data_IF_703072493685
#
_entry.id   IF_703072493685
#
_cell.length_a   1.000
_cell.length_b   1.000
_cell.length_c   1.000
_cell.angle_alpha   90.00
_cell.angle_beta   90.00
_cell.angle_gamma   90.00
#
_symmetry.space_group_name_H-M   'P 1'
#
loop_
_entity.id
_entity.type
_entity.pdbx_description
1 polymer ?
#
# COMPACT_ATOMS: atom_id res chain seq x y z
N UNK A 1 16.59 -14.97 -7.85
CA UNK A 1 15.85 -14.29 -7.86
C UNK A 1 16.83 -12.98 -8.22
N UNK A 2 16.80 -11.98 -9.43
CA UNK A 2 17.60 -10.59 -9.31
C UNK A 2 16.84 -9.75 -8.30
N UNK A 3 17.54 -8.63 -7.73
CA UNK A 3 17.33 -7.81 -7.05
C UNK A 3 16.34 -7.03 -6.88
N UNK A 4 15.81 -6.88 -8.80
CA UNK A 4 14.96 -5.66 -8.89
C UNK A 4 14.07 -6.31 -8.89
N UNK A 5 13.78 -8.00 -9.48
CA UNK A 5 12.15 -8.94 -9.68
C UNK A 5 12.00 -8.63 -7.99
N UNK A 6 12.94 -9.19 -6.59
CA UNK A 6 12.73 -8.97 -5.33
C UNK A 6 12.00 -7.90 -5.17
N UNK A 7 12.27 -6.43 -5.88
CA UNK A 7 12.18 -5.44 -5.22
C UNK A 7 10.38 -4.85 -6.12
N UNK A 8 10.48 -5.67 -7.12
CA UNK A 8 9.20 -5.15 -7.87
C UNK A 8 8.11 -5.79 -7.49
N UNK A 9 8.12 -7.49 -8.24
CA UNK A 9 7.53 -8.17 -7.59
C UNK A 9 5.98 -8.11 -6.06
N UNK A 10 6.89 -8.04 -4.96
CA UNK A 10 5.90 -7.24 -3.89
C UNK A 10 5.85 -6.19 -3.83
N UNK A 11 6.30 -5.20 -4.09
CA UNK A 11 5.77 -3.85 -4.50
C UNK A 11 4.51 -3.66 -5.22
N UNK A 12 4.54 -4.41 -6.86
CA UNK A 12 3.88 -4.36 -7.65
C UNK A 12 2.59 -5.41 -6.68
N UNK A 13 2.07 -6.00 -6.18
CA UNK A 13 1.42 -7.14 -5.46
C UNK A 13 0.85 -5.94 -4.37
N UNK A 14 1.33 -5.35 -3.81
CA UNK A 14 1.02 -4.52 -2.78
C UNK A 14 0.47 -3.21 -3.06
N UNK A 15 1.11 -2.83 -4.18
CA UNK A 15 -0.39 -1.70 -5.01
C UNK A 15 -1.55 -2.41 -5.71
N UNK A 16 -1.63 -3.55 -5.69
CA UNK A 16 -2.20 -3.62 -6.16
C UNK A 16 -3.88 -4.32 -6.01
N UNK A 17 -3.55 -5.24 -4.90
CA UNK A 17 -4.18 -5.60 -3.80
C UNK A 17 -5.44 -4.59 -3.16
N UNK A 18 -5.19 -2.88 -3.61
CA UNK A 18 -5.93 -2.15 -3.01
C UNK A 18 -7.46 -2.07 -4.38
N UNK A 19 -7.04 -2.39 -5.63
CA UNK A 19 -8.11 -2.43 -6.31
C UNK A 19 -9.64 -2.92 -5.86
N UNK A 20 -9.61 -4.16 -4.89
CA UNK A 20 -10.76 -4.94 -4.71
C UNK A 20 -11.25 -4.31 -3.85
N UNK A 21 -10.75 -2.74 -2.94
CA UNK A 21 -11.31 -2.42 -2.07
C UNK A 21 -11.25 -0.87 -1.59
N UNK A 22 -12.80 -0.05 -2.02
CA UNK A 22 -13.92 -0.62 -2.03
C UNK A 22 -14.25 -1.75 -3.23
N UNK A 23 -15.10 -2.50 -3.73
CA UNK A 23 -14.70 -3.50 -4.88
C UNK A 23 -15.87 -2.41 -5.43
N UNK A 24 -15.96 -1.32 -6.43
CA UNK A 24 -16.13 -0.70 -7.76
C UNK A 24 -16.02 -1.06 -9.04
N UNK A 25 -17.30 -1.14 -9.38
CA UNK A 25 -16.82 -2.06 -10.92
C UNK A 25 -16.47 -0.28 -11.96
N UNK A 26 -15.81 0.71 -11.86
CA UNK A 26 -15.35 1.28 -12.37
C UNK A 26 -13.72 1.41 -12.89
N UNK A 27 -13.86 1.98 -14.09
CA UNK A 27 -12.34 1.19 -14.82
C UNK A 27 -11.73 2.62 -14.20
N UNK A 28 -11.99 4.00 -13.96
CA UNK A 28 -11.00 4.73 -13.56
C UNK A 28 -10.61 4.87 -12.28
N UNK A 29 -11.61 4.30 -11.65
CA UNK A 29 -11.48 4.18 -10.08
C UNK A 29 -10.43 2.84 -9.71
N UNK A 30 -10.53 2.01 -10.22
CA UNK A 30 -9.76 0.81 -10.50
C UNK A 30 -8.37 1.10 -11.07
N UNK A 31 -8.26 1.87 -11.78
CA UNK A 31 -6.93 2.19 -12.54
C UNK A 31 -6.09 2.95 -11.46
N UNK A 32 -7.09 4.13 -10.86
CA UNK A 32 -6.60 5.28 -10.23
C UNK A 32 -6.31 4.33 -8.87
N UNK A 33 -6.78 3.66 -7.77
CA UNK A 33 -6.48 2.46 -7.09
C UNK A 33 -5.50 1.87 -7.32
N UNK A 34 -5.33 1.18 -8.87
CA UNK A 34 -4.10 0.17 -9.03
C UNK A 34 -2.93 1.39 -9.10
N UNK A 35 -2.28 2.28 -9.22
CA UNK A 35 -1.43 3.04 -9.64
C UNK A 35 -0.92 4.09 -8.45
N UNK A 36 -2.22 4.49 -7.90
CA UNK A 36 -1.41 5.78 -6.84
C UNK A 36 -0.72 4.96 -5.28
N UNK A 37 -0.64 3.76 -5.29
CA UNK A 37 0.26 3.34 -4.40
C UNK A 37 1.32 2.54 -4.82
N UNK A 38 1.46 2.92 -5.69
CA UNK A 38 3.14 2.57 -6.31
C UNK A 38 4.23 3.62 -5.75
N UNK A 39 4.26 4.31 -5.77
CA UNK A 39 5.52 4.91 -5.16
C UNK A 39 5.58 4.76 -4.08
N UNK A 40 4.56 4.41 -3.04
CA UNK A 40 4.65 3.86 -1.94
C UNK A 40 4.96 2.74 -1.54
N UNK A 41 4.92 1.92 -2.27
CA UNK A 41 5.12 0.57 -1.84
C UNK A 41 6.54 0.31 -2.30
N UNK A 42 6.83 0.80 -3.49
CA UNK A 42 8.06 1.18 -4.44
C UNK A 42 9.41 1.69 -3.28
N UNK A 43 8.69 2.90 -2.66
CA UNK A 43 9.64 3.07 -1.28
C UNK A 43 9.82 2.16 0.35
N UNK A 44 8.91 1.35 0.25
CA UNK A 44 8.50 0.58 1.68
C UNK A 44 9.62 -0.53 1.00
N UNK A 45 9.05 -0.79 -0.18
CA UNK A 45 9.92 -2.08 -0.55
C UNK A 45 11.46 -1.72 -0.41
N UNK A 46 12.02 -0.88 -1.13
CA UNK A 46 13.45 -0.52 -1.21
C UNK A 46 14.07 -0.02 0.59
N UNK A 47 13.20 0.34 1.11
CA UNK A 47 13.38 0.60 2.59
C UNK A 47 13.85 -1.01 3.33
N UNK A 48 13.00 -1.69 3.09
CA UNK A 48 12.87 -2.79 3.63
C UNK A 48 14.18 -3.85 3.24
N UNK A 49 14.94 -3.25 1.75
CA UNK A 49 15.45 -4.30 0.91
C UNK A 49 17.27 -3.51 1.73
N UNK A 50 17.01 -2.55 2.05
CA UNK A 50 18.27 -1.70 2.22
C UNK A 50 18.32 -2.18 4.67
N UNK A 51 17.04 -1.79 4.48
CA UNK A 51 17.32 -2.59 6.06
C UNK A 51 16.05 -3.02 6.76
N UNK A 52 16.42 -4.57 6.58
CA UNK A 52 14.79 -5.40 6.94
C UNK A 52 14.71 -5.44 8.39
N UNK A 53 15.46 -4.79 9.37
CA UNK A 53 14.92 -4.42 11.04
C UNK A 53 13.83 -3.53 11.08
N UNK A 54 13.83 -2.75 9.65
CA UNK A 54 12.55 -1.68 9.61
C UNK A 54 11.04 -2.37 10.08
N UNK A 55 11.04 -3.79 9.30
CA UNK A 55 9.43 -4.50 9.46
C UNK A 55 8.49 -4.44 10.60
N UNK A 56 8.65 -4.63 11.45
CA UNK A 56 8.04 -4.13 12.68
C UNK A 56 7.50 -2.69 12.60
N UNK A 57 8.59 -1.25 12.90
CA UNK A 57 8.23 0.05 12.59
C UNK A 57 7.34 0.24 11.15
N UNK A 58 7.36 -0.66 10.07
CA UNK A 58 6.26 -0.43 8.88
C UNK A 58 4.92 -1.01 9.38
N UNK A 59 5.23 -1.96 10.24
CA UNK A 59 3.82 -2.27 10.08
C UNK A 59 2.98 -1.81 11.41
N UNK A 60 3.30 -0.52 12.66
CA UNK A 60 3.22 -0.40 13.26
C UNK A 60 2.49 0.56 12.70
N UNK A 61 3.21 1.81 12.18
CA UNK A 61 3.09 2.87 10.85
C UNK A 61 1.67 2.67 10.24
N UNK A 62 2.04 1.27 9.45
CA UNK A 62 0.94 0.76 9.01
C UNK A 62 -0.34 0.60 9.40
N UNK A 63 -0.76 0.00 10.49
CA UNK A 63 -1.67 0.10 11.21
C UNK A 63 -2.38 1.75 11.64
N UNK A 64 -1.57 2.32 12.19
CA UNK A 64 -1.38 4.06 12.63
C UNK A 64 -2.51 4.52 11.60
N UNK A 65 -1.82 3.98 9.93
CA UNK A 65 -2.71 4.76 9.11
C UNK A 65 -3.96 4.44 8.38
N UNK A 66 -4.22 2.90 8.46
CA UNK A 66 -5.40 2.90 8.47
C UNK A 66 -6.06 2.90 9.48
N UNK A 67 -5.80 2.99 10.97
CA UNK A 67 -6.63 3.33 11.98
C UNK A 67 -6.90 5.37 11.24
N UNK A 68 -6.29 6.01 11.06
CA UNK A 68 -6.56 7.36 10.45
C UNK A 68 -7.49 8.17 9.40
N UNK A 69 -7.71 6.47 8.60
CA UNK A 69 -8.62 6.49 7.81
C UNK A 69 -9.71 6.16 8.49
N UNK A 70 -10.13 5.59 9.03
CA UNK A 70 -11.10 4.95 9.82
C UNK A 70 -11.84 6.30 10.67
N UNK A 71 -10.38 6.70 11.22
CA UNK A 71 -11.31 8.19 11.79
C UNK A 71 -11.91 9.01 11.08
N UNK A 72 -11.05 9.21 9.96
CA UNK A 72 -11.46 10.36 9.09
C UNK A 72 -13.07 9.51 8.68
N UNK A 73 -12.93 8.54 8.24
CA UNK A 73 -14.39 8.37 7.49
C UNK A 73 -15.52 8.03 8.32
N UNK A 74 -15.22 7.85 10.08
CA UNK A 74 -16.46 7.66 10.97
C UNK A 74 -16.67 9.16 11.08
N UNK A 75 -15.88 10.12 11.07
CA UNK A 75 -16.06 11.52 11.54
C UNK A 75 -17.09 12.10 10.39
N UNK A 76 -17.12 11.63 9.16
CA UNK A 76 -18.11 12.10 8.16
C UNK A 76 -19.46 11.38 8.08
N UNK A 77 -19.49 10.55 9.11
CA UNK A 77 -20.31 9.60 9.04
C UNK A 77 -22.21 10.08 9.88
N UNK A 78 -21.48 10.95 11.30
CA UNK A 78 -22.16 11.54 11.75
C UNK A 78 -21.83 12.85 12.02
#
# INVERSE_FOLDING_TARGET
MNRWTALSLPALMLAFQHIAIPLLFDWRFIAWRAFMFVPFAFLVGAALMWRPRLMPYLAIVHILLDMSFAVMLLGVAF
#
